data_IF_433921579512
#
_entry.id   IF_433921579512
#
_cell.length_a   1.000
_cell.length_b   1.000
_cell.length_c   1.000
_cell.angle_alpha   90.00
_cell.angle_beta   90.00
_cell.angle_gamma   90.00
#
_symmetry.space_group_name_H-M   'P 1'
#
loop_
_entity.id
_entity.type
_entity.pdbx_description
1 polymer ?
#
# COMPACT_ATOMS: atom_id res chain seq x y z
N UNK A 1 33.13 54.15 41.77
CA UNK A 1 32.78 53.75 43.50
C UNK A 1 33.14 52.66 43.36
N UNK A 2 33.99 51.87 44.04
CA UNK A 2 34.87 51.09 44.91
C UNK A 2 33.49 50.67 45.58
N UNK A 3 33.15 49.36 45.78
CA UNK A 3 34.14 48.38 46.95
C UNK A 3 34.11 46.75 46.63
N UNK A 4 34.86 46.13 45.97
CA UNK A 4 35.53 45.67 47.42
C UNK A 4 35.49 43.85 47.83
N UNK A 5 36.16 43.07 47.66
CA UNK A 5 36.08 42.06 48.48
C UNK A 5 36.16 41.47 49.58
N UNK A 6 35.63 40.12 49.57
CA UNK A 6 36.28 39.59 51.20
C UNK A 6 35.89 38.01 50.29
N UNK A 7 37.33 37.29 50.39
CA UNK A 7 37.20 35.91 50.48
C UNK A 7 37.45 35.41 51.63
N UNK A 8 36.52 34.15 51.74
CA UNK A 8 36.99 33.86 53.32
C UNK A 8 36.93 31.93 52.81
N UNK A 9 38.08 31.04 52.72
CA UNK A 9 38.13 29.85 52.60
C UNK A 9 38.24 29.31 54.44
N UNK A 10 36.75 28.16 54.10
CA UNK A 10 37.11 27.09 55.06
C UNK A 10 36.97 25.48 54.10
N UNK A 11 38.37 24.80 54.72
CA UNK A 11 38.72 23.58 54.30
C UNK A 11 37.53 22.96 55.72
N UNK A 12 36.68 21.82 55.31
CA UNK A 12 36.29 21.15 56.68
C UNK A 12 36.49 20.04 55.78
N UNK A 13 37.67 18.63 56.28
CA UNK A 13 37.65 16.83 56.62
C UNK A 13 36.10 16.91 56.30
N UNK A 14 35.51 15.69 55.51
CA UNK A 14 34.22 14.72 55.80
C UNK A 14 34.73 13.79 55.29
N UNK A 15 34.78 12.69 56.18
CA UNK A 15 34.89 11.13 56.55
C UNK A 15 34.44 9.97 55.25
N UNK A 16 35.26 9.19 55.19
CA UNK A 16 34.36 8.04 54.34
C UNK A 16 33.47 7.38 54.72
N UNK A 17 32.69 7.53 54.60
CA UNK A 17 31.16 6.16 54.56
C UNK A 17 31.32 5.76 53.53
N UNK A 18 31.97 4.22 53.90
CA UNK A 18 31.86 3.41 52.51
C UNK A 18 30.09 2.73 53.25
N UNK A 19 29.40 3.15 52.20
CA UNK A 19 28.15 2.16 52.11
C UNK A 19 27.93 1.21 51.39
N UNK A 20 27.73 -0.02 52.32
CA UNK A 20 28.11 -1.35 51.55
C UNK A 20 26.63 -1.64 50.73
N UNK A 21 26.66 -1.37 49.51
CA UNK A 21 25.39 -1.83 49.05
C UNK A 21 25.53 -3.51 48.96
N UNK A 22 24.20 -3.99 49.92
CA UNK A 22 23.97 -4.99 49.71
C UNK A 22 23.14 -5.76 48.63
N UNK A 23 23.95 -6.73 48.06
CA UNK A 23 23.53 -7.20 47.08
C UNK A 23 22.21 -7.97 47.48
N UNK A 24 21.10 -7.34 46.64
CA UNK A 24 19.79 -8.08 46.51
C UNK A 24 20.28 -9.73 45.45
N UNK A 25 19.82 -10.57 46.14
CA UNK A 25 19.63 -11.48 44.99
C UNK A 25 18.78 -11.70 43.50
N UNK A 26 19.35 -11.79 42.43
CA UNK A 26 18.44 -11.79 41.39
C UNK A 26 17.38 -12.90 40.91
N UNK A 27 16.50 -11.92 40.87
CA UNK A 27 14.92 -13.15 41.02
C UNK A 27 15.44 -14.35 39.87
N UNK A 28 14.78 -16.02 40.74
CA UNK A 28 15.11 -16.46 40.02
C UNK A 28 14.22 -16.72 38.77
N UNK A 29 14.79 -17.39 37.42
CA UNK A 29 13.95 -17.32 36.19
C UNK A 29 12.51 -17.94 36.38
N UNK A 30 11.39 -17.34 36.35
CA UNK A 30 10.07 -17.76 36.64
C UNK A 30 10.23 -18.80 34.77
N UNK A 31 9.63 -20.26 35.30
CA UNK A 31 9.37 -21.18 34.20
C UNK A 31 8.41 -20.16 33.33
N UNK A 32 8.87 -19.75 32.03
CA UNK A 32 8.34 -19.84 31.05
C UNK A 32 7.03 -20.38 30.57
N UNK A 33 5.97 -19.73 30.53
CA UNK A 33 4.58 -20.27 30.42
C UNK A 33 4.54 -21.15 28.96
N UNK A 34 4.80 -22.40 28.59
CA UNK A 34 4.56 -23.19 27.20
C UNK A 34 3.69 -22.56 26.32
N UNK A 35 4.24 -21.72 25.27
CA UNK A 35 3.21 -21.06 24.20
C UNK A 35 2.53 -22.03 24.17
N UNK A 36 1.17 -21.77 23.93
CA UNK A 36 0.56 -22.64 23.42
C UNK A 36 0.70 -22.91 22.05
N UNK A 37 0.73 -24.29 21.54
CA UNK A 37 0.91 -24.08 19.93
C UNK A 37 -0.03 -23.93 18.97
N UNK A 38 0.43 -23.15 17.97
CA UNK A 38 -0.06 -22.23 17.10
C UNK A 38 -0.84 -23.27 16.25
N UNK A 39 -2.14 -22.60 15.97
CA UNK A 39 -2.93 -23.77 14.84
C UNK A 39 -2.36 -24.36 14.24
N UNK A 40 -2.41 -25.97 13.84
CA UNK A 40 -1.89 -26.42 12.79
C UNK A 40 -2.40 -25.62 11.07
N UNK A 41 -1.48 -25.18 10.66
CA UNK A 41 -1.97 -24.93 9.16
C UNK A 41 -2.58 -25.41 8.31
N UNK A 42 -3.32 -25.78 7.59
CA UNK A 42 -4.15 -26.60 6.57
C UNK A 42 -3.47 -27.33 5.73
N UNK A 43 -2.23 -26.20 5.51
CA UNK A 43 -1.53 -26.36 4.30
C UNK A 43 0.07 -27.50 4.69
N UNK A 44 0.39 -28.12 3.87
CA UNK A 44 1.28 -29.12 3.82
C UNK A 44 2.87 -27.98 4.27
N UNK A 45 3.68 -28.83 4.39
CA UNK A 45 5.33 -27.77 5.32
C UNK A 45 5.56 -27.15 3.48
N UNK A 46 6.05 -25.96 3.55
CA UNK A 46 6.41 -25.50 2.14
C UNK A 46 7.79 -25.47 1.48
N UNK A 47 8.08 -26.48 0.27
CA UNK A 47 8.82 -26.95 -0.26
C UNK A 47 9.58 -26.25 -1.29
N UNK A 48 9.08 -24.53 -1.00
CA UNK A 48 10.36 -23.54 -1.98
C UNK A 48 10.23 -22.07 -1.54
N UNK A 49 10.85 -21.25 -1.33
CA UNK A 49 10.51 -20.12 -1.19
C UNK A 49 10.54 -19.05 -2.20
N UNK A 50 9.39 -18.06 -1.52
CA UNK A 50 9.30 -16.98 -2.97
C UNK A 50 9.15 -15.59 -1.85
N UNK A 51 9.87 -14.60 -2.81
CA UNK A 51 10.13 -13.10 -2.26
C UNK A 51 9.00 -12.50 -3.22
N UNK A 52 7.81 -12.06 -2.18
CA UNK A 52 6.74 -11.46 -2.40
C UNK A 52 6.59 -9.27 -2.57
N UNK A 53 7.19 -8.96 -3.25
CA UNK A 53 7.50 -7.37 -3.05
C UNK A 53 6.30 -6.37 -3.34
N UNK A 54 5.95 -5.45 -2.29
CA UNK A 54 4.89 -4.48 -2.82
C UNK A 54 5.50 -3.36 -2.31
N UNK A 55 4.46 -1.78 -3.02
CA UNK A 55 4.73 -0.93 -2.11
C UNK A 55 4.89 -0.12 -0.98
N UNK A 56 3.83 -0.79 -0.79
CA UNK A 56 3.07 -0.48 0.84
C UNK A 56 2.80 1.12 1.47
N UNK A 57 2.56 1.59 -0.06
CA UNK A 57 1.67 3.10 0.07
C UNK A 57 0.90 3.00 -0.20
N UNK A 58 -0.58 2.29 -0.52
CA UNK A 58 -1.55 2.47 -1.60
C UNK A 58 -2.61 1.78 -0.67
N UNK A 59 -2.97 2.30 0.46
CA UNK A 59 -4.03 1.94 1.19
C UNK A 59 -6.00 1.31 0.59
N UNK A 60 -6.57 0.44 1.03
CA UNK A 60 -6.02 -0.73 1.83
C UNK A 60 -5.67 -1.94 0.82
N UNK A 61 -5.40 -1.40 -0.23
CA UNK A 61 -4.89 -3.28 -1.50
C UNK A 61 -3.30 -3.52 -0.31
N UNK A 62 -2.17 -2.11 -0.31
CA UNK A 62 -1.39 -2.28 0.58
C UNK A 62 -0.69 -1.53 0.86
N UNK A 63 -0.19 -1.68 2.18
CA UNK A 63 0.29 -1.02 3.32
C UNK A 63 1.17 -1.77 4.11
N UNK A 64 1.72 -0.68 4.77
CA UNK A 64 2.95 -1.28 6.21
C UNK A 64 2.17 -1.43 7.29
N UNK A 65 2.05 -1.88 8.32
CA UNK A 65 1.38 -2.45 9.40
C UNK A 65 2.48 -1.32 10.51
N UNK A 66 1.90 -1.33 11.75
CA UNK A 66 2.74 -0.54 13.10
C UNK A 66 4.30 -0.97 13.20
N UNK A 67 4.61 -1.91 12.50
CA UNK A 67 6.12 -2.81 12.47
C UNK A 67 6.94 -2.48 11.56
N UNK A 68 6.38 -1.98 10.07
CA UNK A 68 6.62 -1.50 8.87
C UNK A 68 6.78 -2.99 8.03
N UNK A 69 5.78 -3.35 8.45
CA UNK A 69 5.73 -5.24 7.44
C UNK A 69 4.50 -5.03 6.60
N UNK A 70 4.78 -5.44 5.82
CA UNK A 70 3.61 -5.30 4.63
C UNK A 70 2.61 -6.06 4.91
N UNK A 71 1.33 -5.64 4.34
CA UNK A 71 -0.03 -5.53 4.77
C UNK A 71 -1.61 -5.04 3.83
N UNK A 72 -2.05 -5.79 3.91
CA UNK A 72 -3.56 -5.13 3.11
C UNK A 72 -4.08 -5.89 2.42
N UNK A 73 -5.00 -5.82 1.42
CA UNK A 73 -5.58 -6.52 0.97
C UNK A 73 -4.82 -7.79 0.02
N UNK A 74 -3.31 -7.18 -0.71
CA UNK A 74 -2.94 -7.57 -1.58
C UNK A 74 -2.36 -8.98 -0.96
N UNK A 75 -1.52 -8.45 0.22
CA UNK A 75 -0.53 -9.18 1.17
C UNK A 75 -1.54 -10.01 1.51
N UNK A 76 -2.93 -9.82 2.01
CA UNK A 76 -3.51 -11.52 2.18
C UNK A 76 -3.75 -12.24 1.66
N UNK A 77 -3.99 -11.58 -0.12
CA UNK A 77 -4.36 -12.40 -1.58
C UNK A 77 -3.38 -13.34 -1.99
N UNK A 78 -1.87 -12.63 -1.09
CA UNK A 78 -0.13 -13.68 -1.84
C UNK A 78 -0.29 -14.32 -0.88
N UNK A 79 -0.74 -13.97 0.70
CA UNK A 79 -0.25 -15.12 1.67
C UNK A 79 -0.90 -16.20 1.23
N UNK A 80 -2.53 -16.44 0.89
CA UNK A 80 -2.86 -17.66 0.54
C UNK A 80 -2.88 -18.03 -0.74
N UNK A 81 -2.62 -17.37 -1.56
CA UNK A 81 -1.84 -17.99 -3.35
C UNK A 81 -0.65 -18.82 -2.06
N UNK A 82 0.04 -18.16 -1.55
CA UNK A 82 1.94 -18.73 -1.04
C UNK A 82 1.21 -20.04 -0.65
N UNK A 83 0.22 -20.43 0.15
CA UNK A 83 0.00 -21.66 1.01
C UNK A 83 -0.62 -22.56 0.18
N UNK A 84 -1.75 -22.11 -1.04
CA UNK A 84 -2.10 -22.95 -1.94
C UNK A 84 -0.66 -23.14 -3.00
N UNK A 85 0.10 -22.78 -3.26
CA UNK A 85 1.16 -23.35 -4.19
C UNK A 85 1.81 -24.13 -3.23
N UNK A 86 2.12 -24.22 -1.77
CA UNK A 86 3.25 -24.95 -1.09
C UNK A 86 4.43 -23.89 -0.99
N UNK A 87 4.54 -22.72 -1.21
CA UNK A 87 5.20 -21.72 -0.55
C UNK A 87 5.44 -21.53 0.45
N UNK A 88 7.03 -20.88 0.59
CA UNK A 88 7.26 -20.04 2.47
C UNK A 88 7.44 -18.80 1.43
N UNK A 89 6.82 -17.81 1.56
CA UNK A 89 7.00 -16.28 0.94
C UNK A 89 6.75 -15.47 1.89
N UNK A 90 8.17 -14.74 1.74
CA UNK A 90 8.51 -13.51 2.32
C UNK A 90 7.82 -11.88 1.45
N UNK A 91 7.65 -11.43 2.61
CA UNK A 91 6.82 -9.96 1.84
C UNK A 91 7.81 -8.99 2.15
N UNK A 92 8.22 -7.79 1.12
CA UNK A 92 8.85 -7.07 1.53
C UNK A 92 8.22 -5.31 0.37
N UNK A 93 8.84 -4.44 1.18
CA UNK A 93 8.61 -3.41 0.72
C UNK A 93 9.54 -2.85 -0.31
N UNK A 94 9.18 -1.71 -1.44
CA UNK A 94 10.09 -1.06 -2.29
C UNK A 94 9.30 0.12 -2.77
N UNK A 95 10.03 1.02 -2.90
CA UNK A 95 9.53 1.91 -3.51
C UNK A 95 9.09 1.97 -5.23
N UNK A 96 8.18 2.05 -5.53
CA UNK A 96 7.27 2.00 -6.60
C UNK A 96 8.56 1.92 -8.20
N UNK A 97 9.60 3.01 -8.34
CA UNK A 97 10.18 2.71 -9.17
C UNK A 97 11.28 1.73 -9.09
N UNK A 98 11.43 1.23 -8.17
CA UNK A 98 12.26 0.14 -8.03
C UNK A 98 11.82 -1.35 -8.25
N UNK A 99 10.53 -1.28 -8.25
CA UNK A 99 9.68 -2.92 -7.92
C UNK A 99 9.53 -3.46 -9.52
N UNK A 100 9.58 -2.83 -10.71
CA UNK A 100 9.70 -3.78 -11.59
C UNK A 100 11.19 -4.29 -12.30
N UNK A 101 12.23 -3.08 -12.01
CA UNK A 101 13.48 -2.95 -11.81
C UNK A 101 14.31 -4.51 -11.09
N UNK A 102 13.95 -4.62 -9.91
CA UNK A 102 13.80 -5.31 -8.59
C UNK A 102 13.63 -6.82 -9.11
N UNK A 103 12.37 -7.07 -9.99
CA UNK A 103 11.85 -8.04 -10.30
C UNK A 103 12.56 -8.73 -11.05
N UNK A 104 13.11 -8.00 -12.13
CA UNK A 104 13.72 -8.48 -13.31
C UNK A 104 15.09 -8.65 -12.86
N UNK A 105 16.00 -8.08 -12.16
CA UNK A 105 17.19 -8.36 -11.45
C UNK A 105 16.99 -9.80 -10.16
N UNK A 106 16.20 -10.33 -10.09
CA UNK A 106 15.77 -11.02 -9.49
C UNK A 106 16.08 -11.04 -7.80
N UNK A 107 15.63 -9.83 -7.43
CA UNK A 107 15.62 -9.21 -5.91
C UNK A 107 14.29 -9.70 -5.15
N UNK A 108 13.19 -9.83 -6.03
CA UNK A 108 12.00 -10.54 -5.56
C UNK A 108 11.69 -11.10 -6.72
N UNK A 109 10.56 -12.37 -6.41
CA UNK A 109 9.46 -13.48 -7.66
C UNK A 109 8.74 -12.95 -8.42
N UNK A 110 7.61 -12.06 -7.25
CA UNK A 110 6.38 -11.46 -7.58
C UNK A 110 6.22 -9.90 -6.76
N UNK A 111 5.66 -9.07 -7.70
CA UNK A 111 5.15 -7.81 -7.43
C UNK A 111 3.52 -8.05 -7.20
N UNK A 112 3.27 -7.51 -6.02
CA UNK A 112 1.42 -7.10 -5.60
C UNK A 112 1.33 -6.00 -5.41
N UNK A 113 1.81 -5.00 -6.03
CA UNK A 113 1.52 -3.06 -5.73
C UNK A 113 0.38 -2.95 -6.52
N UNK A 114 -0.56 -2.99 -6.97
CA UNK A 114 -1.66 -2.74 -8.04
C UNK A 114 -1.39 -2.30 -9.27
N UNK A 115 -0.42 -3.31 -9.61
CA UNK A 115 -0.14 -2.84 -11.06
C UNK A 115 -1.09 -3.09 -12.14
N UNK A 116 -1.65 -2.13 -12.73
CA UNK A 116 -2.29 -2.26 -13.77
C UNK A 116 -1.98 -3.14 -15.03
N UNK A 117 -2.51 -3.62 -15.20
CA UNK A 117 -1.89 -4.30 -16.91
C UNK A 117 -2.58 -3.92 -18.05
N UNK A 118 -0.79 -3.16 -18.08
CA UNK A 118 -0.90 -2.16 -19.88
C UNK A 118 0.13 -2.98 -20.43
N UNK A 119 -0.18 -2.74 -21.76
CA UNK A 119 0.88 -3.22 -23.15
C UNK A 119 2.01 -2.91 -22.69
N UNK A 120 2.04 -1.80 -22.19
CA UNK A 120 3.66 -1.49 -21.85
C UNK A 120 4.30 -2.36 -20.80
N UNK A 121 3.59 -3.24 -20.05
CA UNK A 121 3.93 -4.24 -18.60
C UNK A 121 3.77 -5.32 -19.35
N UNK A 122 2.98 -5.67 -20.05
CA UNK A 122 3.27 -6.77 -20.49
C UNK A 122 4.02 -7.45 -21.85
N UNK A 123 4.65 -6.19 -22.28
CA UNK A 123 6.37 -6.11 -22.92
C UNK A 123 7.53 -6.76 -21.85
N UNK A 124 7.33 -6.22 -20.60
CA UNK A 124 8.77 -6.11 -19.84
C UNK A 124 7.95 -7.50 -19.08
N UNK A 125 7.01 -7.95 -18.42
CA UNK A 125 6.52 -8.73 -17.48
C UNK A 125 5.76 -9.75 -17.68
N UNK A 126 6.11 -11.11 -17.36
CA UNK A 126 4.49 -12.03 -16.97
C UNK A 126 3.86 -11.76 -16.53
N UNK A 127 2.38 -10.85 -16.66
CA UNK A 127 1.56 -10.57 -15.82
C UNK A 127 0.74 -11.95 -15.44
N UNK A 128 0.07 -11.67 -14.24
CA UNK A 128 -0.60 -12.93 -13.70
C UNK A 128 -1.96 -13.12 -14.48
N UNK A 129 -3.00 -13.54 -13.85
CA UNK A 129 -4.53 -13.24 -14.32
C UNK A 129 -5.00 -12.42 -13.37
N UNK A 130 -5.75 -11.33 -14.15
CA UNK A 130 -6.86 -10.30 -12.92
C UNK A 130 -6.91 -10.87 -11.92
N UNK A 131 -6.54 -10.11 -10.66
CA UNK A 131 -7.53 -10.18 -9.62
C UNK A 131 -8.43 -9.45 -9.16
N UNK A 132 -8.34 -8.10 -9.44
CA UNK A 132 -9.39 -7.17 -9.37
C UNK A 132 -9.13 -6.22 -10.61
N UNK A 133 -10.82 -5.46 -10.52
CA UNK A 133 -10.85 -4.30 -11.35
C UNK A 133 -11.11 -2.80 -10.68
N UNK A 134 -10.00 -1.86 -11.64
CA UNK A 134 -9.28 -0.97 -11.21
C UNK A 134 -10.09 0.22 -11.93
N UNK A 135 -11.24 0.70 -12.17
CA UNK A 135 -11.66 1.88 -13.35
C UNK A 135 -11.35 3.24 -12.65
N UNK A 136 -10.65 3.68 -13.69
CA UNK A 136 -10.14 5.76 -13.64
C UNK A 136 -11.74 6.03 -12.85
N UNK A 137 -12.09 7.14 -11.96
CA UNK A 137 -13.41 8.21 -11.87
C UNK A 137 -12.55 9.30 -11.33
N UNK A 138 -13.22 10.28 -11.36
CA UNK A 138 -13.08 11.62 -10.56
C UNK A 138 -14.11 11.80 -9.46
N UNK A 139 -13.33 12.20 -8.17
CA UNK A 139 -14.38 13.24 -7.62
C UNK A 139 -13.71 13.93 -7.45
N UNK A 140 -14.94 14.79 -6.54
CA UNK A 140 -14.87 16.38 -6.59
C UNK A 140 -15.75 16.74 -4.92
N UNK A 141 -15.72 17.96 -4.95
CA UNK A 141 -16.89 18.46 -3.83
C UNK A 141 -17.83 18.14 -4.09
N UNK A 142 -19.17 18.20 -3.32
CA UNK A 142 -20.15 17.84 -3.21
C UNK A 142 -20.94 19.21 -3.65
N UNK A 143 -21.78 19.12 -4.55
CA UNK A 143 -22.85 20.42 -5.65
C UNK A 143 -21.55 20.73 -6.29
N UNK A 144 -20.46 20.49 -6.94
CA UNK A 144 -19.71 21.07 -7.84
C UNK A 144 -20.33 20.58 -9.09
N UNK A 145 -20.62 21.57 -10.12
CA UNK A 145 -21.23 21.55 -11.71
C UNK A 145 -20.07 20.63 -12.56
N UNK A 146 -19.97 19.48 -12.29
CA UNK A 146 -19.11 19.02 -12.87
C UNK A 146 -19.32 16.88 -12.91
N UNK A 147 -20.72 16.76 -12.38
CA UNK A 147 -21.97 15.37 -12.71
C UNK A 147 -21.82 15.45 -14.10
N UNK A 148 -20.82 14.66 -14.95
CA UNK A 148 -20.99 15.00 -16.68
C UNK A 148 -19.99 14.20 -17.08
N UNK A 149 -19.51 14.63 -18.29
CA UNK A 149 -18.40 13.98 -19.24
C UNK A 149 -17.40 15.03 -18.51
N UNK A 150 -16.30 13.93 -18.59
CA UNK A 150 -14.79 14.46 -18.35
C UNK A 150 -14.27 16.47 -19.10
N UNK A 151 -15.23 16.74 -20.22
CA UNK A 151 -15.38 17.32 -20.54
C UNK A 151 -15.53 18.53 -20.35
N UNK A 152 -16.14 18.55 -18.56
CA UNK A 152 -16.70 20.01 -17.94
C UNK A 152 -15.65 20.53 -17.44
N UNK A 153 -14.70 19.31 -16.53
CA UNK A 153 -13.04 19.62 -16.12
C UNK A 153 -12.25 20.42 -16.68
N UNK A 154 -12.66 20.82 -17.86
CA UNK A 154 -11.19 21.97 -18.65
C UNK A 154 -11.43 22.99 -17.66
N UNK A 155 -9.95 23.73 -17.32
CA UNK A 155 -9.43 24.67 -16.77
C UNK A 155 -9.63 24.77 -15.52
N UNK A 156 -9.85 23.34 -14.83
CA UNK A 156 -9.93 22.99 -13.32
C UNK A 156 -8.88 22.66 -12.82
N UNK A 157 -8.43 22.56 -11.83
CA UNK A 157 -7.14 21.86 -11.00
C UNK A 157 -7.33 20.60 -10.76
N UNK A 158 -6.77 19.34 -11.22
CA UNK A 158 -7.28 18.23 -10.92
C UNK A 158 -6.02 17.60 -10.75
N UNK A 159 -6.13 16.71 -9.19
CA UNK A 159 -5.15 16.11 -8.76
C UNK A 159 -5.00 14.71 -9.42
N UNK A 160 -4.00 14.30 -8.73
CA UNK A 160 -3.13 12.99 -10.09
C UNK A 160 -2.04 12.65 -9.03
N UNK A 161 -2.13 11.35 -8.78
CA UNK A 161 -0.56 11.08 -8.19
C UNK A 161 0.00 10.40 -9.15
N UNK A 162 1.32 10.98 -8.57
CA UNK A 162 2.42 11.00 -9.65
C UNK A 162 2.97 9.40 -10.13
N UNK A 163 3.65 9.08 -11.67
CA UNK A 163 4.14 8.24 -11.80
C UNK A 163 3.07 7.12 -11.87
N UNK A 164 1.41 7.18 -11.87
CA UNK A 164 0.51 6.00 -11.82
C UNK A 164 0.06 6.06 -13.69
N UNK A 165 -0.56 5.34 -13.81
CA UNK A 165 -1.93 5.26 -15.15
C UNK A 165 -2.53 6.11 -15.11
N UNK A 166 -3.31 6.61 -13.92
CA UNK A 166 -4.21 7.74 -13.72
C UNK A 166 -3.51 9.13 -14.60
N UNK A 167 -2.14 9.65 -14.13
CA UNK A 167 -1.41 10.29 -14.33
C UNK A 167 -1.10 10.52 -16.30
N UNK A 168 -1.01 9.46 -16.48
CA UNK A 168 -0.33 9.13 -17.81
C UNK A 168 -1.55 9.60 -18.64
N UNK A 169 -2.95 9.01 -18.00
CA UNK A 169 -4.34 9.27 -18.49
C UNK A 169 -4.80 10.99 -19.10
N UNK A 170 -4.68 11.52 -17.78
CA UNK A 170 -4.82 12.71 -17.90
C UNK A 170 -4.32 13.59 -18.45
N UNK A 171 -2.44 13.39 -19.12
CA UNK A 171 -1.24 13.66 -19.44
C UNK A 171 -2.05 14.00 -21.14
N UNK A 172 -2.90 12.57 -21.66
CA UNK A 172 -3.46 12.12 -22.65
C UNK A 172 -4.60 12.95 -23.34
N UNK A 173 -5.10 13.50 -21.84
CA UNK A 173 -6.78 13.84 -22.59
C UNK A 173 -6.84 15.32 -21.95
N UNK A 174 -6.20 15.57 -21.09
CA UNK A 174 -6.12 17.36 -20.17
C UNK A 174 -4.76 18.22 -20.00
N UNK A 175 -3.63 17.54 -20.70
CA UNK A 175 -2.21 18.33 -20.49
C UNK A 175 -2.62 19.76 -21.20
N UNK A 176 -3.56 19.75 -22.04
CA UNK A 176 -3.67 21.24 -23.05
C UNK A 176 -4.73 22.06 -22.53
N UNK A 177 -5.75 21.49 -21.54
CA UNK A 177 -7.09 21.89 -21.51
C UNK A 177 -7.67 22.08 -19.52
N UNK A 178 -6.33 21.64 -18.86
CA UNK A 178 -6.84 21.06 -17.41
C UNK A 178 -5.31 22.02 -16.70
N UNK A 179 -5.64 22.51 -15.23
CA UNK A 179 -4.40 22.07 -14.45
C UNK A 179 -3.86 20.98 -13.62
N UNK A 180 -3.00 20.30 -14.41
CA UNK A 180 -2.50 18.58 -13.79
C UNK A 180 -1.82 19.10 -12.31
N UNK A 181 -2.37 18.84 -11.21
CA UNK A 181 -1.49 18.85 -10.11
C UNK A 181 -0.92 17.25 -10.03
N UNK A 182 0.50 17.06 -9.39
CA UNK A 182 0.78 15.81 -8.75
C UNK A 182 0.98 15.76 -7.92
N UNK A 183 0.87 14.70 -6.98
CA UNK A 183 1.22 14.33 -5.35
C UNK A 183 2.05 13.28 -5.41
N UNK A 184 2.87 13.05 -4.18
CA UNK A 184 3.63 12.22 -4.05
C UNK A 184 2.61 10.95 -3.63
N UNK A 185 1.24 10.95 -3.06
CA UNK A 185 0.40 9.85 -2.81
C UNK A 185 -0.95 10.68 -2.93
N UNK A 186 -1.75 9.29 -3.12
CA UNK A 186 -2.98 9.60 -3.03
C UNK A 186 -3.92 10.29 -2.00
N UNK A 187 -3.55 10.43 -0.69
CA UNK A 187 -3.79 11.04 0.54
C UNK A 187 -3.63 12.37 0.64
N UNK A 188 -2.35 13.00 0.63
CA UNK A 188 -1.89 14.72 0.06
C UNK A 188 -2.93 15.04 -1.17
N UNK A 189 -3.26 14.14 -2.36
CA UNK A 189 -3.89 14.75 -3.43
C UNK A 189 -5.70 15.18 -2.84
N UNK A 190 -6.00 13.64 -1.79
CA UNK A 190 -7.60 14.15 -1.09
C UNK A 190 -7.65 15.02 -0.41
N UNK A 191 -6.69 15.19 0.20
CA UNK A 191 -6.36 15.98 1.26
C UNK A 191 -6.61 18.03 0.35
N UNK A 192 -5.81 18.04 0.00
CA UNK A 192 -5.47 19.10 -1.13
C UNK A 192 -7.23 19.14 -1.92
N UNK A 193 -8.06 18.52 -2.14
CA UNK A 193 -9.32 18.37 -2.55
C UNK A 193 -10.30 19.35 -1.21
N UNK A 194 -9.84 17.94 -0.35
CA UNK A 194 -10.73 18.75 0.99
C UNK A 194 -10.39 20.20 1.53
N UNK A 195 -9.41 20.92 1.18
CA UNK A 195 -9.36 22.01 1.37
C UNK A 195 -9.18 23.04 0.11
N UNK A 196 -9.92 22.53 -0.33
CA UNK A 196 -10.65 23.39 -1.95
C UNK A 196 -9.19 23.76 -2.90
N UNK A 197 -8.00 23.21 -2.97
CA UNK A 197 -6.80 23.18 -3.40
C UNK A 197 -6.89 22.90 -4.53
N UNK A 198 -8.12 21.71 -5.44
CA UNK A 198 -8.13 21.30 -6.26
C UNK A 198 -9.78 21.62 -6.26
N UNK A 199 -10.10 21.58 -7.76
CA UNK A 199 -11.36 21.36 -8.56
C UNK A 199 -11.94 20.00 -8.04
N UNK A 200 -10.96 18.79 -8.56
CA UNK A 200 -11.14 17.11 -8.64
C UNK A 200 -10.04 16.62 -8.43
N UNK A 201 -10.13 15.15 -8.32
CA UNK A 201 -9.18 14.29 -8.36
C UNK A 201 -9.56 13.18 -9.18
N UNK A 202 -7.99 12.54 -9.98
CA UNK A 202 -8.62 11.68 -10.65
C UNK A 202 -7.83 10.38 -10.23
N UNK A 203 -8.42 9.44 -9.82
CA UNK A 203 -7.67 7.85 -9.47
C UNK A 203 -8.49 6.97 -9.48
N UNK A 204 -8.29 5.27 -9.00
CA UNK A 204 -8.80 4.57 -8.74
C UNK A 204 -10.11 4.66 -7.83
N UNK A 205 -11.11 4.15 -8.68
CA UNK A 205 -12.76 4.17 -8.15
C UNK A 205 -12.89 3.60 -7.09
N UNK A 206 -12.20 2.78 -7.02
CA UNK A 206 -12.58 2.11 -5.15
C UNK A 206 -11.46 3.10 -4.27
N UNK A 207 -10.93 3.12 -4.29
CA UNK A 207 -9.71 4.30 -3.37
C UNK A 207 -10.49 5.61 -3.09
N UNK A 208 -11.21 5.78 -3.76
CA UNK A 208 -11.54 7.75 -3.91
C UNK A 208 -12.60 7.03 -3.62
N UNK A 209 -13.71 5.96 -3.42
CA UNK A 209 -15.13 5.68 -2.74
C UNK A 209 -14.83 5.90 -1.34
N UNK A 210 -13.62 4.98 -1.18
CA UNK A 210 -13.82 4.73 -0.02
C UNK A 210 -12.96 6.05 1.18
N UNK A 211 -12.51 6.70 0.50
CA UNK A 211 -11.81 7.88 1.18
C UNK A 211 -13.20 8.91 1.50
N UNK A 212 -14.28 8.47 0.35
CA UNK A 212 -15.17 9.65 0.47
C UNK A 212 -16.29 9.36 1.72
N UNK A 213 -15.95 7.96 2.22
CA UNK A 213 -16.91 7.48 3.30
C UNK A 213 -16.34 7.52 4.88
N UNK A 214 -14.85 8.18 4.87
CA UNK A 214 -14.65 8.68 5.94
C UNK A 214 -14.49 10.14 6.22
N UNK A 215 -14.58 10.37 7.52
CA UNK A 215 -14.83 11.81 7.97
C UNK A 215 -14.12 12.93 6.97
N UNK A 216 -12.74 12.66 6.95
CA UNK A 216 -12.10 13.96 6.24
C UNK A 216 -13.16 13.96 4.53
N UNK A 217 -13.36 13.03 3.76
CA UNK A 217 -13.92 12.46 3.19
C UNK A 217 -15.55 13.30 2.60
N UNK A 218 -15.95 13.35 3.70
CA UNK A 218 -17.27 13.90 3.67
C UNK A 218 -17.89 14.98 2.97
N UNK A 219 -16.99 15.43 2.36
CA UNK A 219 -16.98 17.05 1.76
C UNK A 219 -17.34 16.54 0.19
N UNK A 220 -16.86 15.43 -0.26
CA UNK A 220 -16.81 14.95 -1.67
C UNK A 220 -17.75 13.53 -1.80
N UNK A 221 -17.78 13.60 -3.55
CA UNK A 221 -19.09 12.19 -4.46
C UNK A 221 -18.01 12.09 -5.26
N UNK A 222 -18.10 10.68 -5.45
CA UNK A 222 -17.65 10.65 -7.32
C UNK A 222 -18.30 10.99 -8.20
N UNK A 223 -17.73 11.73 -9.87
CA UNK A 223 -18.92 12.22 -10.28
C UNK A 223 -18.38 11.23 -11.56
N UNK A 224 -19.73 11.20 -12.22
CA UNK A 224 -19.98 11.41 -14.06
C UNK A 224 -19.51 9.51 -13.89
N UNK A 225 -19.06 8.78 -15.30
CA UNK A 225 -19.17 7.80 -15.62
C UNK A 225 -17.36 7.19 -14.62
N UNK A 226 -17.22 5.98 -15.02
CA UNK A 226 -16.36 4.92 -14.91
C UNK A 226 -15.47 5.62 -16.14
N UNK A 227 -14.02 5.60 -15.81
CA UNK A 227 -13.32 6.18 -17.08
C UNK A 227 -12.40 4.33 -17.38
N UNK A 228 -12.80 3.91 -18.72
CA UNK A 228 -12.08 2.44 -18.60
C UNK A 228 -11.78 3.01 -19.94
N UNK A 229 -10.22 3.23 -20.14
CA UNK A 229 -9.41 3.36 -21.37
C UNK A 229 -7.74 2.04 -20.83
N UNK A 230 -8.61 0.87 -21.60
CA UNK A 230 -7.53 -0.28 -21.56
C UNK A 230 -6.36 -0.14 -22.47
N UNK A 231 -5.56 0.76 -22.87
CA UNK A 231 -4.43 1.14 -23.60
C UNK A 231 -3.39 1.92 -22.71
N UNK A 232 -4.38 2.46 -21.92
CA UNK A 232 -3.51 3.47 -21.04
C UNK A 232 -4.32 2.94 -19.43
N UNK A 233 -4.83 2.63 -18.78
CA UNK A 233 -5.46 2.95 -17.34
C UNK A 233 -5.28 0.90 -17.20
N UNK A 234 -4.63 0.22 -18.59
CA UNK A 234 -5.18 -1.06 -18.36
C UNK A 234 -6.47 -1.97 -18.63
N UNK A 235 -6.40 -3.62 -18.10
CA UNK A 235 -7.77 -3.86 -18.02
C UNK A 235 -7.92 -4.60 -16.93
N UNK A 236 -7.19 -4.08 -15.90
CA UNK A 236 -7.50 -4.24 -14.29
C UNK A 236 -6.44 -4.41 -13.85
N UNK A 237 -5.90 -5.04 -12.36
CA UNK A 237 -4.65 -5.42 -11.61
C UNK A 237 -4.42 -6.92 -11.77
N UNK A 238 -3.11 -7.35 -11.98
CA UNK A 238 -2.35 -8.81 -11.55
C UNK A 238 -1.25 -8.22 -10.80
N UNK A 239 -0.68 -9.20 -10.47
CA UNK A 239 0.53 -9.67 -9.91
C UNK A 239 2.18 -9.34 -11.06
N UNK A 240 2.94 -8.61 -11.07
CA UNK A 240 3.48 -9.04 -12.05
C UNK A 240 4.99 -10.16 -11.52
N UNK A 241 5.62 -10.96 -13.12
CA UNK A 241 5.92 -12.03 -12.35
C UNK A 241 7.30 -12.23 -13.24
N UNK A 242 8.69 -12.13 -13.43
CA UNK A 242 9.59 -12.05 -14.63
C UNK A 242 8.82 -13.13 -15.62
N UNK A 243 9.12 -12.93 -17.31
CA UNK A 243 8.75 -13.57 -18.19
C UNK A 243 8.93 -15.11 -18.14
N UNK A 244 9.89 -15.21 -18.03
CA UNK A 244 10.77 -16.78 -18.34
C UNK A 244 10.25 -17.67 -16.98
N UNK A 245 9.51 -16.79 -15.91
CA UNK A 245 9.07 -17.86 -14.88
C UNK A 245 7.73 -18.40 -15.16
N UNK A 246 7.43 -19.22 -16.02
CA UNK A 246 6.20 -19.06 -16.48
C UNK A 246 5.50 -20.29 -14.96
N UNK A 247 6.19 -21.38 -14.75
CA UNK A 247 5.75 -22.13 -13.86
C UNK A 247 5.25 -21.27 -12.20
N UNK A 248 6.08 -20.22 -12.22
CA UNK A 248 5.47 -19.63 -10.75
C UNK A 248 4.52 -18.95 -11.61
N UNK A 249 3.96 -18.20 -12.92
CA UNK A 249 2.97 -17.83 -12.87
C UNK A 249 1.30 -18.51 -13.23
N UNK A 250 1.75 -19.94 -13.78
CA UNK A 250 0.61 -20.41 -13.84
C UNK A 250 0.24 -21.20 -12.61
N UNK A 251 1.19 -21.38 -11.62
CA UNK A 251 1.15 -22.12 -10.38
C UNK A 251 0.47 -20.77 -9.11
N UNK A 252 0.93 -19.60 -9.24
CA UNK A 252 0.21 -17.96 -8.79
C UNK A 252 -1.70 -18.38 -9.86
N UNK A 253 -1.83 -18.19 -10.72
CA UNK A 253 -2.63 -18.03 -11.51
C UNK A 253 -4.28 -19.42 -11.10
N UNK A 254 -3.16 -20.42 -10.71
CA UNK A 254 -4.03 -21.77 -10.64
C UNK A 254 -4.42 -21.01 -8.71
N UNK A 255 -3.31 -20.82 -7.94
CA UNK A 255 -3.96 -20.65 -6.66
C UNK A 255 -5.16 -19.55 -6.52
N UNK A 256 -5.11 -18.14 -7.36
CA UNK A 256 -6.04 -17.13 -7.08
C UNK A 256 -7.32 -17.48 -7.91
N UNK A 257 -6.93 -18.67 -9.18
CA UNK A 257 -8.39 -18.91 -10.08
C UNK A 257 -9.08 -20.20 -8.79
N UNK A 258 -8.52 -21.13 -8.13
CA UNK A 258 -8.76 -22.25 -6.75
C UNK A 258 -9.24 -20.68 -5.39
N UNK A 259 -9.33 -19.63 -5.30
CA UNK A 259 -9.40 -18.61 -4.34
C UNK A 259 -10.87 -18.25 -4.49
N UNK A 260 -10.90 -17.79 -6.21
CA UNK A 260 -12.12 -17.15 -6.83
C UNK A 260 -12.88 -18.27 -6.72
N UNK A 261 -13.02 -19.78 -7.08
CA UNK A 261 -14.27 -20.63 -7.24
C UNK A 261 -14.82 -21.09 -5.96
N UNK A 262 -13.88 -20.80 -4.46
CA UNK A 262 -14.41 -21.73 -3.52
C UNK A 262 -14.93 -20.79 -2.26
N UNK A 263 -15.05 -19.43 -2.79
CA UNK A 263 -15.11 -18.30 -2.44
C UNK A 263 -14.61 -17.77 -1.17
N UNK A 264 -12.92 -17.84 -1.35
CA UNK A 264 -12.02 -17.81 -0.19
C UNK A 264 -11.90 -16.41 -0.70
N UNK A 265 -11.75 -15.86 -2.08
CA UNK A 265 -11.41 -14.42 -2.52
C UNK A 265 -12.39 -13.50 -2.13
N UNK A 266 -14.08 -13.75 -1.66
CA UNK A 266 -14.59 -13.45 -1.59
C UNK A 266 -14.69 -12.87 -0.08
N UNK A 267 -14.48 -13.78 0.79
CA UNK A 267 -14.02 -13.73 2.22
C UNK A 267 -13.00 -12.53 2.63
N UNK A 268 -11.68 -12.37 1.40
CA UNK A 268 -10.94 -11.74 2.07
C UNK A 268 -11.37 -10.10 1.52
N UNK A 269 -11.67 -10.37 0.24
CA UNK A 269 -12.24 -9.16 -0.43
C UNK A 269 -13.22 -8.07 0.77
N UNK A 270 -14.36 -8.52 1.75
CA UNK A 270 -15.22 -8.63 2.32
C UNK A 270 -14.15 -7.34 3.58
N UNK A 271 -13.21 -8.29 3.97
CA UNK A 271 -12.12 -7.32 5.28
C UNK A 271 -11.88 -6.07 4.73
N UNK A 272 -11.87 -6.06 3.08
CA UNK A 272 -11.11 -4.98 3.56
C UNK A 272 -12.31 -3.56 2.63
N UNK A 273 -13.19 -4.50 1.74
CA UNK A 273 -14.36 -3.49 1.28
C UNK A 273 -15.82 -4.15 1.20
N UNK A 274 -16.58 -3.32 1.59
CA UNK A 274 -18.00 -3.51 1.18
C UNK A 274 -19.03 -3.68 -0.12
N UNK A 275 -18.01 -4.08 -0.70
CA UNK A 275 -18.39 -4.83 -2.30
C UNK A 275 -16.91 -5.39 -3.16
N UNK A 276 -17.43 -6.15 -4.11
CA UNK A 276 -17.03 -6.78 -4.85
C UNK A 276 -15.88 -6.40 -5.50
N UNK A 277 -14.65 -6.38 -5.85
CA UNK A 277 -13.70 -5.82 -6.49
C UNK A 277 -13.59 -6.67 -7.78
N UNK A 278 -14.00 -7.80 -8.01
CA UNK A 278 -14.40 -8.97 -9.23
C UNK A 278 -15.35 -9.34 -9.33
#
# INVERSE_FOLDING_TARGET
MRWALVVLATMLMAANAAFAQAHKPSPKPQPQAAAKPAPKSPYPPPAFKITVATWGKYPPFNTLDRKGLPAGFEMDLAQEACQRMKAACEFVAADWNDLIPGLIDKKFDIVMASLDVTPERRRRLGMSRRYYLAPGAFIAAKGAPYDGPPTLLRNKRIGVQKDSTHADWLDKNFRRSAQIKRYASVEDELQALAKGELDAVFGDKAQLWLWSQKPEGECCVLMGQDIKDTPTLGIGVSAGIRREDVKLREAFNKAIGEMMADGTYRKLNAKYFPFSLN
#
